data_IF_201389738275
#
_entry.id   IF_201389738275
#
_cell.length_a   1.000
_cell.length_b   1.000
_cell.length_c   1.000
_cell.angle_alpha   90.00
_cell.angle_beta   90.00
_cell.angle_gamma   90.00
#
_symmetry.space_group_name_H-M   'P 1'
#
loop_
_entity.id
_entity.type
_entity.pdbx_description
1 polymer ?
#
# COMPACT_ATOMS: atom_id res chain seq x y z
N UNK A 1 31.67 -17.19 -32.11
CA UNK A 1 32.25 -16.24 -31.44
C UNK A 1 31.05 -15.23 -31.05
N UNK A 2 30.31 -14.13 -32.53
CA UNK A 2 29.27 -13.46 -32.69
C UNK A 2 28.13 -14.05 -31.60
N UNK A 3 27.75 -15.35 -31.62
CA UNK A 3 26.70 -15.56 -30.90
C UNK A 3 26.80 -15.82 -29.22
N UNK A 4 27.78 -15.68 -28.57
CA UNK A 4 27.99 -15.38 -27.53
C UNK A 4 28.19 -13.90 -26.86
N UNK A 5 28.15 -13.50 -27.95
CA UNK A 5 28.17 -11.76 -27.59
C UNK A 5 27.09 -10.90 -27.07
N UNK A 6 25.80 -11.90 -28.24
CA UNK A 6 24.51 -11.47 -28.29
C UNK A 6 24.00 -12.31 -26.96
N UNK A 7 24.19 -13.25 -26.17
CA UNK A 7 24.05 -14.27 -25.23
C UNK A 7 24.03 -13.18 -23.90
N UNK A 8 25.08 -12.65 -23.55
CA UNK A 8 25.26 -11.80 -22.32
C UNK A 8 24.77 -10.66 -22.70
N UNK A 9 24.72 -9.58 -23.81
CA UNK A 9 23.83 -9.06 -24.22
C UNK A 9 22.08 -8.91 -23.50
N UNK A 10 21.76 -9.87 -23.85
CA UNK A 10 20.54 -10.00 -23.24
C UNK A 10 20.32 -10.62 -21.67
N UNK A 11 21.23 -11.11 -21.03
CA UNK A 11 21.78 -11.14 -19.18
C UNK A 11 21.76 -9.78 -18.56
N UNK A 12 22.36 -8.79 -19.20
CA UNK A 12 22.71 -7.44 -19.08
C UNK A 12 21.00 -7.16 -18.80
N UNK A 13 20.28 -7.32 -19.51
CA UNK A 13 19.04 -6.39 -19.92
C UNK A 13 18.37 -7.01 -18.64
N UNK A 14 18.05 -8.21 -18.55
CA UNK A 14 17.38 -8.86 -17.09
C UNK A 14 17.91 -8.36 -15.96
N UNK A 15 19.25 -8.16 -15.45
CA UNK A 15 19.41 -7.29 -14.51
C UNK A 15 18.88 -5.83 -13.85
N UNK A 16 18.67 -5.06 -14.91
CA UNK A 16 18.48 -3.77 -15.38
C UNK A 16 16.91 -3.88 -14.44
N UNK A 17 16.26 -4.53 -15.37
CA UNK A 17 14.24 -4.63 -15.04
C UNK A 17 14.40 -5.13 -13.63
N UNK A 18 14.92 -5.64 -12.86
CA UNK A 18 14.94 -5.73 -11.40
C UNK A 18 15.15 -4.59 -10.44
N UNK A 19 16.64 -4.18 -11.26
CA UNK A 19 16.88 -2.72 -10.15
C UNK A 19 15.71 -1.41 -10.34
N UNK A 20 15.27 -1.41 -11.61
CA UNK A 20 13.99 -0.11 -11.56
C UNK A 20 12.51 -0.30 -10.92
N UNK A 21 12.48 -2.32 -11.03
CA UNK A 21 10.99 -2.07 -10.49
C UNK A 21 11.25 -1.45 -8.80
N UNK A 22 12.00 -1.96 -7.87
CA UNK A 22 12.75 -1.74 -6.45
C UNK A 22 12.79 -0.12 -6.19
N UNK A 23 13.34 0.54 -7.58
CA UNK A 23 13.33 2.11 -7.44
C UNK A 23 12.15 2.77 -7.92
N UNK A 24 11.14 2.26 -8.45
CA UNK A 24 9.96 2.47 -8.63
C UNK A 24 9.18 2.46 -7.29
N UNK A 25 8.97 1.38 -6.48
CA UNK A 25 8.59 0.79 -4.90
C UNK A 25 8.88 2.19 -4.45
N UNK A 26 10.35 1.86 -4.13
CA UNK A 26 11.11 3.16 -2.93
C UNK A 26 10.51 4.26 -2.89
N UNK A 27 10.36 4.61 -4.49
CA UNK A 27 9.66 6.07 -4.83
C UNK A 27 8.57 6.70 -4.44
N UNK A 28 7.82 5.39 -4.94
CA UNK A 28 6.31 5.72 -4.50
C UNK A 28 6.21 5.29 -3.03
N UNK A 29 6.61 4.84 -1.99
CA UNK A 29 6.89 4.95 -0.81
C UNK A 29 7.19 6.52 -0.40
N UNK A 30 8.05 7.25 -0.80
CA UNK A 30 8.87 8.27 -0.57
C UNK A 30 7.73 9.18 -0.58
N UNK A 31 6.99 8.74 -1.75
CA UNK A 31 5.96 10.19 -2.64
C UNK A 31 4.66 10.32 -1.76
N UNK A 32 4.37 8.94 -1.49
CA UNK A 32 2.86 9.02 -0.35
C UNK A 32 3.25 9.23 1.24
N UNK A 33 3.90 8.74 1.34
CA UNK A 33 4.75 9.04 2.91
C UNK A 33 4.48 10.58 3.54
N UNK A 34 5.69 11.38 2.29
CA UNK A 34 5.69 13.03 2.48
C UNK A 34 4.45 13.46 2.48
N UNK A 35 3.40 13.41 1.41
CA UNK A 35 1.82 13.72 1.37
C UNK A 35 1.28 13.16 3.17
N UNK A 36 1.41 11.89 3.44
CA UNK A 36 0.48 11.76 4.64
C UNK A 36 1.01 12.38 5.34
N UNK A 37 2.75 12.90 5.90
CA UNK A 37 3.11 13.98 6.94
C UNK A 37 2.89 15.12 6.67
N UNK A 38 2.61 15.87 5.67
CA UNK A 38 2.16 16.99 5.29
C UNK A 38 0.38 17.00 5.58
N UNK A 39 -0.61 15.71 5.84
CA UNK A 39 -1.41 15.53 6.25
C UNK A 39 -2.16 16.04 4.78
N UNK A 40 -1.76 15.83 3.76
CA UNK A 40 -2.52 15.79 1.74
C UNK A 40 -2.59 14.57 1.63
N UNK A 41 -3.69 13.95 2.13
CA UNK A 41 -4.51 12.63 2.11
C UNK A 41 -4.47 12.13 0.91
N UNK A 42 -5.11 13.17 0.26
CA UNK A 42 -5.94 13.64 -1.61
C UNK A 42 -4.68 12.90 -2.71
N UNK A 43 -3.46 13.46 -2.28
CA UNK A 43 -2.67 13.41 -3.65
C UNK A 43 -1.60 12.73 -2.65
N UNK A 44 -1.95 11.95 -1.31
CA UNK A 44 -1.30 10.67 -0.87
C UNK A 44 -2.04 9.22 -1.66
N UNK A 45 -3.27 9.20 -1.86
CA UNK A 45 -4.32 8.16 -2.13
C UNK A 45 -3.42 7.19 -3.26
N UNK A 46 -3.60 8.24 -4.41
CA UNK A 46 -3.02 7.14 -5.79
C UNK A 46 -2.09 6.10 -5.78
N UNK A 47 -0.56 7.20 -5.10
CA UNK A 47 0.63 6.71 -5.32
C UNK A 47 0.50 5.44 -4.54
N UNK A 48 0.05 5.55 -3.13
CA UNK A 48 -0.57 4.70 -2.29
C UNK A 48 -1.10 3.49 -2.69
N UNK A 49 -2.26 3.63 -3.72
CA UNK A 49 -3.12 2.72 -4.17
C UNK A 49 -2.35 1.56 -5.02
N UNK A 50 -1.31 2.32 -6.09
CA UNK A 50 -0.59 1.91 -6.89
C UNK A 50 0.63 1.13 -6.12
N UNK A 51 1.35 1.21 -4.92
CA UNK A 51 2.35 0.77 -4.72
C UNK A 51 1.81 -0.73 -3.85
N UNK A 52 0.48 -0.43 -2.75
CA UNK A 52 -0.65 -1.79 -2.73
C UNK A 52 -1.03 -2.60 -3.47
N UNK A 53 -1.27 -2.23 -4.58
CA UNK A 53 -1.02 -3.20 -5.51
C UNK A 53 -0.56 -4.06 -6.29
N UNK A 54 0.62 -3.29 -6.41
CA UNK A 54 2.01 -3.77 -7.26
C UNK A 54 2.86 -4.14 -5.97
N UNK A 55 3.19 -4.75 -5.00
CA UNK A 55 4.24 -4.82 -4.13
C UNK A 55 3.71 -4.94 -2.73
N UNK A 56 2.31 -5.77 -2.24
CA UNK A 56 1.92 -5.45 -0.91
C UNK A 56 2.88 -5.84 0.31
N UNK A 57 4.02 -6.82 -0.26
CA UNK A 57 4.90 -7.27 0.94
C UNK A 57 6.39 -6.49 0.97
N UNK A 58 6.45 -4.99 0.35
CA UNK A 58 7.31 -4.06 0.41
C UNK A 58 8.20 -3.59 1.45
N UNK A 59 6.64 -3.33 2.21
CA UNK A 59 7.06 -2.12 3.62
C UNK A 59 5.54 -2.22 4.04
N UNK A 60 5.34 -2.78 5.80
CA UNK A 60 4.11 -2.35 6.53
C UNK A 60 3.46 -1.06 6.65
N UNK A 61 4.51 0.08 6.24
CA UNK A 61 4.05 1.34 5.97
C UNK A 61 3.42 1.52 5.28
N UNK A 62 3.13 0.74 4.41
CA UNK A 62 1.71 0.59 3.38
C UNK A 62 0.42 0.37 3.68
N UNK A 63 0.47 0.00 4.98
CA UNK A 63 -0.44 -0.87 5.60
C UNK A 63 -0.86 0.74 6.84
N UNK A 64 0.26 1.34 7.53
CA UNK A 64 0.20 2.15 8.50
C UNK A 64 -0.12 3.23 7.78
N UNK A 65 0.34 4.40 7.32
CA UNK A 65 -0.12 5.20 6.12
C UNK A 65 -1.41 5.16 5.52
N UNK A 66 -1.92 3.83 4.64
CA UNK A 66 -3.26 3.46 4.48
C UNK A 66 -3.92 3.44 5.45
N UNK A 67 -4.49 3.17 6.59
CA UNK A 67 -5.45 3.03 7.41
C UNK A 67 -5.41 4.54 7.69
N UNK A 68 -4.18 5.75 7.81
CA UNK A 68 -4.71 7.32 8.43
C UNK A 68 -5.38 8.17 6.73
N UNK A 69 -4.82 7.31 5.17
CA UNK A 69 -5.61 7.97 3.97
C UNK A 69 -6.97 7.60 3.78
N UNK A 70 -7.66 5.80 4.52
CA UNK A 70 -8.81 5.57 4.10
C UNK A 70 -9.39 6.17 5.43
N UNK A 71 -9.02 6.59 6.70
CA UNK A 71 -10.11 6.88 7.41
C UNK A 71 -10.17 8.76 7.21
N UNK A 72 -9.27 9.04 6.46
CA UNK A 72 -9.43 10.37 6.11
C UNK A 72 -10.14 10.83 4.78
N UNK A 73 -10.37 9.87 3.98
CA UNK A 73 -11.42 9.30 3.08
C UNK A 73 -12.77 8.92 3.40
N UNK A 74 -13.35 8.41 4.54
CA UNK A 74 -14.34 7.75 5.44
C UNK A 74 -14.83 9.12 5.74
N UNK A 75 -14.34 10.19 6.18
CA UNK A 75 -14.21 11.67 7.06
C UNK A 75 -15.36 12.25 5.81
N UNK A 76 -14.46 12.39 4.54
CA UNK A 76 -14.62 13.48 3.64
C UNK A 76 -15.50 13.25 3.10
N UNK A 77 -15.96 11.82 2.36
CA UNK A 77 -16.79 11.18 1.18
C UNK A 77 -18.43 11.20 1.67
N UNK A 78 -18.62 11.13 0.38
CA UNK A 78 -20.50 10.72 0.82
C UNK A 78 -20.80 9.65 0.63
N UNK A 79 -22.45 9.53 1.54
CA UNK A 79 -22.87 8.51 2.37
C UNK A 79 -22.43 7.01 1.05
N UNK A 80 -22.38 7.41 0.29
CA UNK A 80 -22.24 6.11 -1.12
C UNK A 80 -20.87 5.58 -0.72
N UNK A 81 -20.03 6.45 -1.04
CA UNK A 81 -18.64 6.35 -1.29
C UNK A 81 -17.94 6.02 -0.02
N UNK A 82 -18.53 6.18 1.46
CA UNK A 82 -18.16 6.13 2.76
C UNK A 82 -18.23 4.54 2.67
N UNK A 83 -19.38 3.77 2.47
CA UNK A 83 -19.22 2.52 2.66
C UNK A 83 -17.97 1.46 1.93
N UNK A 84 -17.86 1.81 0.72
CA UNK A 84 -16.60 1.36 0.04
C UNK A 84 -15.25 1.73 0.73
N UNK A 85 -15.30 3.03 1.49
CA UNK A 85 -13.65 2.93 2.30
C UNK A 85 -13.77 2.15 3.47
N UNK A 86 -15.14 1.73 3.86
CA UNK A 86 -14.98 1.27 5.54
C UNK A 86 -14.75 0.10 5.24
N UNK A 87 -15.41 -0.42 3.83
CA UNK A 87 -15.02 -1.85 3.29
C UNK A 87 -13.12 -1.92 2.67
N UNK A 88 -13.08 -1.24 2.80
CA UNK A 88 -11.35 -1.03 2.35
C UNK A 88 -10.64 -1.28 3.17
N UNK A 89 -11.32 -0.43 4.35
CA UNK A 89 -9.98 -0.29 5.55
C UNK A 89 -10.30 -1.71 6.29
N UNK A 90 -11.41 -2.25 6.18
CA UNK A 90 -11.38 -3.38 7.14
C UNK A 90 -10.37 -4.58 6.00
N UNK A 91 -10.52 -4.57 4.65
CA UNK A 91 -9.53 -5.63 4.41
C UNK A 91 -8.20 -5.07 4.36
N UNK A 92 -7.69 -3.67 4.06
CA UNK A 92 -6.57 -3.23 4.47
C UNK A 92 -6.22 -3.82 5.70
N UNK A 93 -6.72 -4.21 7.11
CA UNK A 93 -6.14 -4.53 8.04
C UNK A 93 -6.40 -6.21 7.98
N UNK A 94 -6.92 -6.76 7.19
CA UNK A 94 -6.39 -8.02 7.17
C UNK A 94 -5.87 -8.40 6.26
N UNK A 95 -5.01 -7.72 4.85
CA UNK A 95 -4.09 -7.60 4.47
C UNK A 95 -3.18 -7.39 5.00
N UNK A 96 -2.98 -6.29 6.27
CA UNK A 96 -1.76 -5.90 6.82
C UNK A 96 -1.00 -7.54 7.74
N UNK A 97 -2.42 -8.17 7.69
CA UNK A 97 -2.08 -9.16 8.61
C UNK A 97 -1.56 -10.41 7.97
N UNK A 98 -1.80 -10.40 6.94
CA UNK A 98 -1.39 -11.87 5.81
C UNK A 98 -0.12 -11.59 5.19
N UNK A 99 0.22 -10.10 4.98
CA UNK A 99 1.88 -9.87 4.51
C UNK A 99 2.58 -9.57 5.40
N UNK A 100 2.25 -8.81 7.08
CA UNK A 100 3.01 -8.51 8.12
C UNK A 100 2.38 -9.28 9.56
N UNK A 101 1.95 -10.36 9.59
CA UNK A 101 1.93 -11.45 10.50
C UNK A 101 2.14 -10.96 12.21
N UNK A 102 3.66 -10.40 11.99
CA UNK A 102 4.10 -10.59 13.20
C UNK A 102 4.30 -8.97 13.86
N UNK A 103 3.99 -8.01 13.16
CA UNK A 103 3.59 -6.70 13.55
C UNK A 103 2.01 -6.68 13.36
N UNK A 104 1.01 -7.39 13.28
CA UNK A 104 -0.28 -7.52 13.31
C UNK A 104 -1.14 -8.76 13.77
N UNK A 105 -1.08 -8.80 15.31
CA UNK A 105 -1.74 -9.63 16.34
C UNK A 105 -3.47 -9.36 16.06
N UNK A 106 -3.92 -10.76 16.04
CA UNK A 106 -5.56 -10.91 15.58
C UNK A 106 -6.26 -10.14 16.46
N UNK A 107 -5.61 -9.58 17.65
CA UNK A 107 -6.44 -9.00 18.71
C UNK A 107 -7.03 -7.55 18.48
N UNK A 108 -6.02 -6.72 17.70
CA UNK A 108 -5.59 -5.65 17.26
C UNK A 108 -6.48 -5.49 16.30
N UNK A 109 -6.91 -6.18 15.24
CA UNK A 109 -7.40 -5.84 14.23
C UNK A 109 -9.12 -6.22 14.44
N UNK A 110 -9.50 -7.62 15.52
CA UNK A 110 -10.30 -7.49 15.77
C UNK A 110 -11.51 -6.00 16.67
N UNK A 111 -10.39 -5.67 17.18
CA UNK A 111 -11.13 -4.20 17.87
C UNK A 111 -11.30 -3.00 17.07
N UNK A 112 -9.84 -3.33 16.44
CA UNK A 112 -10.03 -1.95 15.51
C UNK A 112 -11.41 -2.31 14.46
N UNK A 113 -11.79 -3.39 14.22
CA UNK A 113 -12.73 -3.84 13.17
C UNK A 113 -14.34 -3.14 14.15
N UNK A 114 -13.97 -3.83 15.14
CA UNK A 114 -15.31 -3.99 15.61
C UNK A 114 -15.62 -2.07 16.17
N UNK A 115 -14.88 -1.78 16.41
CA UNK A 115 -14.97 -0.26 16.51
C UNK A 115 -15.25 0.36 15.26
N UNK A 116 -14.77 0.38 14.39
CA UNK A 116 -14.61 0.99 12.84
C UNK A 116 -16.63 0.78 12.45
N UNK A 117 -16.82 -0.35 12.53
CA UNK A 117 -18.25 -0.78 12.49
C UNK A 117 -19.15 -0.49 13.85
N UNK A 118 -18.68 -0.19 14.95
CA UNK A 118 -19.65 0.43 15.67
C UNK A 118 -19.51 1.82 15.57
N UNK A 119 -18.74 3.23 14.62
CA UNK A 119 -18.60 4.05 14.59
C UNK A 119 -19.26 4.54 13.50
N UNK A 120 -19.58 3.54 12.63
CA UNK A 120 -19.91 4.11 11.42
C UNK A 120 -21.31 3.60 10.87
N UNK A 121 -22.30 2.97 12.04
CA UNK A 121 -23.86 2.37 11.57
C UNK A 121 -24.42 3.12 11.72
#
# INVERSE_FOLDING_TARGET
>A
MKKIIGFILLLTISFNSFSQANEEDINALSIFSEYVKAKNYDAAFQPWMELRQRSPKFNSAIYVYGERILKHKIKNSTAEEKENFINDLLKLWEEKRENFPSKTPLGDILAKSAQLQYDYK
#
